data_IF_133393636061
#
_entry.id   IF_133393636061
#
_cell.length_a   1.000
_cell.length_b   1.000
_cell.length_c   1.000
_cell.angle_alpha   90.00
_cell.angle_beta   90.00
_cell.angle_gamma   90.00
#
_symmetry.space_group_name_H-M   'P 1'
#
loop_
_entity.id
_entity.type
_entity.pdbx_description
1 polymer ?
#
# COMPACT_ATOMS: atom_id res chain seq x y z
N UNK A 1 -7.10 1.78 3.79
CA UNK A 1 -6.44 3.06 4.04
C UNK A 1 -6.49 3.95 5.70
N UNK A 2 -7.93 4.05 5.22
CA UNK A 2 -8.16 5.05 6.70
C UNK A 2 -8.15 4.22 8.05
N UNK A 3 -7.94 3.46 8.63
CA UNK A 3 -7.39 2.54 9.55
C UNK A 3 -5.48 2.37 10.05
N UNK A 4 -4.86 2.29 8.60
CA UNK A 4 -3.69 2.10 8.68
C UNK A 4 -3.10 2.96 8.91
N UNK A 5 -3.21 4.99 8.33
CA UNK A 5 -3.01 5.97 8.28
C UNK A 5 -3.42 6.98 9.08
N UNK A 6 -4.33 6.41 10.05
CA UNK A 6 -4.56 7.35 11.19
C UNK A 6 -4.86 8.67 10.82
N UNK A 7 -4.94 9.74 11.49
CA UNK A 7 -5.57 10.83 11.38
C UNK A 7 -4.63 11.96 10.18
N UNK A 8 -4.03 10.87 9.80
CA UNK A 8 -2.93 11.86 8.67
C UNK A 8 -3.66 13.36 7.85
N UNK A 9 -3.11 14.07 7.98
CA UNK A 9 -3.76 15.65 7.63
C UNK A 9 -2.92 15.79 5.96
N UNK A 10 -3.30 16.42 5.20
CA UNK A 10 -3.04 17.24 4.07
C UNK A 10 -1.02 17.87 4.33
N UNK A 11 -1.12 17.76 5.74
CA UNK A 11 0.05 18.52 6.33
C UNK A 11 1.43 18.09 5.95
N UNK A 12 0.75 16.62 6.74
CA UNK A 12 1.83 15.08 6.67
C UNK A 12 2.63 14.81 5.40
N UNK A 13 4.19 15.18 5.91
CA UNK A 13 5.22 14.31 4.65
C UNK A 13 4.57 13.36 3.92
N UNK A 14 4.80 13.13 2.57
CA UNK A 14 4.30 12.25 1.80
C UNK A 14 4.95 10.76 2.40
N UNK A 15 3.94 9.67 2.33
CA UNK A 15 3.96 8.57 2.47
C UNK A 15 4.07 7.44 1.43
N UNK A 16 4.83 6.13 0.87
CA UNK A 16 4.93 5.37 0.06
C UNK A 16 4.10 4.26 0.33
N UNK A 17 3.30 3.86 -0.09
CA UNK A 17 2.51 2.80 0.32
C UNK A 17 2.64 1.44 -1.13
N UNK A 18 3.38 0.41 -0.97
CA UNK A 18 3.60 -0.48 -1.94
C UNK A 18 2.58 -1.75 -1.12
N UNK A 19 1.26 -1.69 -2.43
CA UNK A 19 0.63 -3.04 -2.36
C UNK A 19 0.47 -3.76 -3.38
N UNK A 20 0.41 -5.02 -3.18
CA UNK A 20 0.20 -5.79 -4.42
C UNK A 20 -1.21 -5.49 -5.39
N UNK A 21 -1.42 -6.12 -6.56
CA UNK A 21 -2.38 -5.67 -7.46
C UNK A 21 -3.82 -6.00 -7.22
N UNK A 22 -4.15 -6.73 -6.30
CA UNK A 22 -4.92 -7.76 -6.31
C UNK A 22 -6.22 -7.10 -5.05
N UNK A 23 -5.31 -6.44 -4.17
CA UNK A 23 -5.75 -6.12 -3.04
C UNK A 23 -7.14 -5.04 -3.28
N UNK A 24 -8.01 -4.97 -2.37
CA UNK A 24 -9.10 -4.17 -2.73
C UNK A 24 -9.07 -2.82 -2.51
N UNK A 25 -8.04 -2.11 -2.28
CA UNK A 25 -7.66 -0.32 -2.45
C UNK A 25 -7.34 -0.01 -3.59
N UNK A 26 -7.24 -0.78 -4.94
CA UNK A 26 -7.51 -0.11 -6.52
C UNK A 26 -8.93 -0.22 -6.93
N UNK A 27 -9.80 -0.15 -6.12
CA UNK A 27 -11.15 0.92 -6.43
C UNK A 27 -10.84 2.47 -6.70
N UNK A 28 -11.87 2.55 -7.47
CA UNK A 28 -11.84 4.47 -7.64
C UNK A 28 -11.68 5.11 -6.27
N UNK A 29 -12.02 4.64 -5.09
CA UNK A 29 -12.33 5.04 -3.89
C UNK A 29 -11.07 5.04 -3.45
N UNK A 30 -9.68 3.54 -3.27
CA UNK A 30 -8.98 3.93 -2.69
C UNK A 30 -7.68 5.08 -2.96
N UNK A 31 -7.44 5.26 -4.59
CA UNK A 31 -6.23 6.04 -4.60
C UNK A 31 -6.57 7.50 -4.41
N UNK A 32 -8.03 7.65 -4.78
CA UNK A 32 -8.74 9.38 -4.22
C UNK A 32 -8.67 9.79 -2.90
N UNK A 33 -9.01 8.50 -1.92
CA UNK A 33 -8.50 8.49 -0.54
C UNK A 33 -6.86 8.54 0.30
N UNK A 34 -6.26 7.90 -0.94
CA UNK A 34 -4.90 7.85 -0.50
C UNK A 34 -4.15 9.31 -0.95
N UNK A 35 -4.33 9.84 -1.87
CA UNK A 35 -3.92 11.45 -2.45
C UNK A 35 -4.57 12.32 -1.09
N UNK A 36 -5.75 11.86 -0.53
CA UNK A 36 -6.14 12.89 0.08
C UNK A 36 -5.27 13.33 1.28
N UNK A 37 -4.60 12.08 2.26
CA UNK A 37 -3.93 12.18 3.20
C UNK A 37 -2.26 11.86 3.21
N UNK A 38 -2.01 12.44 1.35
CA UNK A 38 -0.40 11.95 1.02
C UNK A 38 -0.04 10.67 0.73
N UNK A 39 -0.54 9.79 0.69
CA UNK A 39 0.14 8.62 0.77
C UNK A 39 -0.11 8.24 -1.37
N UNK A 40 1.14 8.03 -1.66
CA UNK A 40 1.64 7.43 -2.57
C UNK A 40 0.69 6.22 -2.81
N UNK A 41 0.29 5.44 -3.95
CA UNK A 41 0.43 3.91 -3.70
C UNK A 41 0.38 3.29 -5.25
N UNK A 42 1.49 2.52 -4.85
CA UNK A 42 2.36 1.98 -5.99
C UNK A 42 2.00 0.40 -5.89
N UNK A 43 1.46 0.09 -7.21
CA UNK A 43 1.38 -1.37 -7.41
C UNK A 43 3.19 -1.86 -7.47
N UNK A 44 3.11 -3.08 -6.79
CA UNK A 44 3.82 -3.90 -6.98
C UNK A 44 3.59 -4.96 -7.83
N UNK A 45 4.66 -5.13 -9.09
CA UNK A 45 3.74 -6.17 -10.16
C UNK A 45 3.52 -7.17 -10.02
N UNK A 46 2.54 -7.69 -10.23
CA UNK A 46 1.79 -9.28 -9.90
C UNK A 46 2.59 -10.34 -10.21
N UNK A 47 3.82 -10.97 -11.19
CA UNK A 47 4.25 -11.80 -10.82
C UNK A 47 5.57 -11.55 -9.52
N UNK A 48 5.99 -11.08 -9.52
CA UNK A 48 7.18 -10.38 -8.44
C UNK A 48 6.67 -10.08 -6.76
N UNK A 49 5.09 -10.43 -6.57
CA UNK A 49 4.88 -9.77 -5.42
C UNK A 49 5.81 -10.71 -4.14
N UNK A 50 5.53 -12.14 -4.40
CA UNK A 50 6.44 -13.06 -3.57
C UNK A 50 7.84 -12.23 -2.98
N UNK A 51 8.76 -11.88 -4.20
CA UNK A 51 10.01 -11.75 -3.66
C UNK A 51 10.50 -9.78 -3.72
N UNK A 52 9.28 -8.73 -4.09
CA UNK A 52 9.43 -7.60 -4.49
C UNK A 52 8.28 -6.80 -3.26
N UNK A 53 7.15 -7.65 -2.17
CA UNK A 53 6.21 -7.19 -1.61
C UNK A 53 7.53 -7.30 -0.39
N UNK A 54 7.68 -6.48 0.91
CA UNK A 54 8.29 -6.48 2.01
C UNK A 54 7.45 -7.44 2.24
N UNK A 55 6.26 -7.66 3.10
CA UNK A 55 4.96 -8.42 3.86
C UNK A 55 5.73 -10.19 3.60
N UNK A 56 5.63 -10.25 2.15
CA UNK A 56 5.60 -11.54 2.13
C UNK A 56 7.59 -12.37 2.00
N UNK A 57 8.36 -10.95 1.56
CA UNK A 57 9.71 -11.28 1.73
C UNK A 57 10.24 -11.45 2.94
N UNK A 58 9.81 -10.48 4.20
CA UNK A 58 10.34 -10.43 5.60
C UNK A 58 9.35 -11.24 6.21
N UNK A 59 8.29 -10.91 6.25
CA UNK A 59 7.40 -11.71 7.13
C UNK A 59 6.52 -12.97 6.91
N UNK A 60 6.11 -12.87 5.84
CA UNK A 60 5.63 -14.36 4.85
C UNK A 60 6.68 -15.71 5.08
N UNK A 61 7.48 -15.10 4.48
CA UNK A 61 8.54 -16.01 4.25
C UNK A 61 9.04 -17.61 4.85
N UNK A 62 8.86 -17.03 6.17
CA UNK A 62 9.36 -18.41 7.12
C UNK A 62 7.99 -19.20 7.21
N UNK A 63 6.97 -18.98 6.79
CA UNK A 63 5.73 -19.89 6.71
C UNK A 63 5.30 -20.28 5.30
N UNK A 64 6.27 -19.98 4.52
CA UNK A 64 5.98 -20.64 3.00
C UNK A 64 7.37 -21.61 3.04
#
# INVERSE_FOLDING_TARGET
LHFHFDHRTTHAEPALLLSDDFSGHWTAEGPAYAASIRVVLQKVPPDATSVCQSADVAWNHPFK
#
